data_IF_827485251076
#
_entry.id   IF_827485251076
#
_cell.length_a   1.000
_cell.length_b   1.000
_cell.length_c   1.000
_cell.angle_alpha   90.00
_cell.angle_beta   90.00
_cell.angle_gamma   90.00
#
_symmetry.space_group_name_H-M   'P 1'
#
loop_
_entity.id
_entity.type
_entity.pdbx_description
1 polymer ?
#
# COMPACT_ATOMS: atom_id res chain seq x y z
N UNK A 1 26.39 10.44 3.63
CA UNK A 1 26.51 9.79 2.46
C UNK A 1 25.18 9.51 1.36
N UNK A 2 24.86 8.39 1.22
CA UNK A 2 23.53 8.37 0.44
C UNK A 2 22.57 9.32 -0.04
N UNK A 3 22.48 10.49 1.12
CA UNK A 3 21.36 11.32 0.78
C UNK A 3 22.36 12.85 0.16
N UNK A 4 23.38 12.62 0.24
CA UNK A 4 24.54 14.05 -0.51
C UNK A 4 24.41 13.49 -2.19
N UNK A 5 24.69 12.07 -1.86
CA UNK A 5 24.42 11.46 -3.18
C UNK A 5 23.45 11.76 -4.64
N UNK A 6 21.80 11.35 -3.26
CA UNK A 6 20.43 11.65 -3.80
C UNK A 6 19.92 12.76 -4.18
N UNK A 7 20.86 13.86 -3.63
CA UNK A 7 20.58 15.76 -3.35
C UNK A 7 21.27 16.09 -4.98
N UNK A 8 22.62 15.37 -5.27
CA UNK A 8 23.56 15.83 -6.56
C UNK A 8 22.92 15.04 -7.91
N UNK A 9 21.94 13.68 -7.28
CA UNK A 9 21.31 12.94 -8.64
C UNK A 9 19.73 13.74 -8.97
N UNK A 10 19.15 14.87 -7.43
CA UNK A 10 17.95 15.61 -8.17
C UNK A 10 18.05 16.63 -8.96
N UNK A 11 19.32 16.89 -9.20
CA UNK A 11 19.49 18.26 -9.57
C UNK A 11 19.72 18.19 -11.40
N UNK A 12 19.97 16.69 -11.29
CA UNK A 12 20.02 15.92 -12.77
C UNK A 12 19.16 15.51 -13.70
N UNK A 13 18.21 15.93 -14.49
CA UNK A 13 17.38 15.31 -15.20
C UNK A 13 17.08 13.92 -15.68
N UNK A 14 18.59 13.37 -15.53
CA UNK A 14 18.25 12.01 -15.82
C UNK A 14 18.09 11.16 -14.60
N UNK A 15 18.49 11.84 -13.61
CA UNK A 15 18.86 10.87 -12.18
C UNK A 15 19.88 10.00 -11.75
N UNK A 16 21.26 10.31 -13.02
CA UNK A 16 22.31 9.39 -12.94
C UNK A 16 23.72 10.61 -12.80
N UNK A 17 24.36 9.92 -12.06
CA UNK A 17 25.87 10.94 -11.75
C UNK A 17 27.17 9.96 -12.28
N UNK A 18 27.79 10.77 -12.58
CA UNK A 18 28.47 10.75 -13.05
C UNK A 18 29.49 9.93 -12.01
N UNK A 19 30.38 8.83 -12.31
CA UNK A 19 31.12 7.89 -11.27
C UNK A 19 32.46 8.97 -10.83
N UNK A 20 32.90 9.12 -11.40
CA UNK A 20 34.21 10.38 -10.74
C UNK A 20 33.50 11.33 -10.10
N UNK A 21 31.89 12.47 -10.84
CA UNK A 21 31.46 13.09 -9.80
C UNK A 21 31.36 13.29 -8.40
N UNK A 22 30.96 11.69 -8.63
CA UNK A 22 30.00 11.28 -6.98
C UNK A 22 31.45 10.84 -6.12
N UNK A 23 32.54 10.41 -6.60
CA UNK A 23 34.04 10.33 -6.12
C UNK A 23 34.45 11.49 -5.48
N UNK A 24 34.33 12.58 -6.44
CA UNK A 24 34.89 13.89 -5.69
C UNK A 24 33.92 14.08 -5.23
N UNK A 25 32.84 14.65 -4.81
CA UNK A 25 31.92 15.13 -3.58
C UNK A 25 31.96 14.15 -2.73
N UNK A 26 31.57 12.80 -2.60
CA UNK A 26 32.00 12.09 -1.28
C UNK A 26 33.51 12.56 -0.64
N UNK A 27 34.39 12.80 -1.59
CA UNK A 27 36.02 12.71 -1.23
C UNK A 27 36.35 13.82 -0.72
N UNK A 28 35.52 15.17 -0.65
CA UNK A 28 35.54 16.53 -0.57
C UNK A 28 35.03 16.62 0.91
N UNK A 29 34.18 15.69 1.03
CA UNK A 29 33.15 15.70 2.31
C UNK A 29 33.85 14.55 3.37
N UNK A 30 33.92 13.56 3.32
CA UNK A 30 33.94 12.25 3.94
C UNK A 30 35.20 11.38 3.24
N UNK A 31 36.56 11.82 3.40
CA UNK A 31 37.50 11.58 2.90
C UNK A 31 38.34 10.12 3.47
N UNK A 32 37.58 9.63 4.70
CA UNK A 32 38.00 8.54 5.47
C UNK A 32 37.24 7.05 4.87
N UNK A 33 35.96 7.49 4.27
CA UNK A 33 35.50 6.44 3.46
C UNK A 33 35.25 6.37 2.27
N UNK A 34 36.99 5.93 1.68
CA UNK A 34 36.94 6.10 0.25
C UNK A 34 36.84 4.93 -0.79
N UNK A 35 36.49 3.94 0.31
CA UNK A 35 35.71 2.78 -0.51
C UNK A 35 34.19 2.70 -0.39
N UNK A 36 33.50 3.58 0.17
CA UNK A 36 31.94 3.07 0.07
C UNK A 36 31.22 3.49 -0.71
N UNK A 37 31.58 4.31 -2.25
CA UNK A 37 30.70 4.15 -3.51
C UNK A 37 30.81 2.62 -3.60
N UNK A 38 31.89 2.12 -3.75
CA UNK A 38 32.58 0.60 -4.25
C UNK A 38 31.56 -0.62 -3.82
N UNK A 39 31.72 -0.35 -2.44
CA UNK A 39 30.71 -0.88 -1.12
C UNK A 39 29.35 -0.94 -1.71
N UNK A 40 28.54 0.37 -2.19
CA UNK A 40 26.85 0.76 -2.18
C UNK A 40 26.84 0.17 -3.42
N UNK A 41 28.05 0.18 -4.10
CA UNK A 41 27.50 -0.40 -5.66
C UNK A 41 28.21 -2.50 -5.54
N UNK A 42 28.63 -2.66 -4.91
CA UNK A 42 29.07 -4.26 -4.49
C UNK A 42 27.27 -5.14 -3.93
N UNK A 43 26.72 -3.62 -2.75
CA UNK A 43 25.56 -4.41 -2.09
C UNK A 43 24.39 -4.10 -3.21
N UNK A 44 24.54 -3.76 -4.13
CA UNK A 44 23.41 -3.43 -5.21
C UNK A 44 22.52 -1.88 -4.50
N UNK A 45 22.71 -0.99 -3.90
CA UNK A 45 22.20 0.04 -3.45
C UNK A 45 22.64 0.97 -4.58
N UNK A 46 23.42 0.92 -5.56
CA UNK A 46 23.67 1.55 -6.56
C UNK A 46 24.33 0.93 -7.90
N UNK A 47 23.91 1.00 -9.07
CA UNK A 47 24.30 0.30 -10.66
C UNK A 47 24.82 0.97 -10.70
N UNK A 48 26.37 0.95 -11.55
CA UNK A 48 27.05 1.57 -11.98
C UNK A 48 27.15 0.80 -13.84
N UNK A 49 26.56 1.56 -14.65
CA UNK A 49 26.49 1.61 -16.27
C UNK A 49 27.49 2.40 -16.88
N UNK A 50 27.99 1.90 -18.62
CA UNK A 50 28.23 2.68 -19.02
C UNK A 50 27.26 3.27 -19.80
N UNK A 51 26.98 4.56 -20.07
CA UNK A 51 26.34 5.71 -20.77
C UNK A 51 27.28 6.53 -21.56
N UNK A 52 26.38 6.68 -22.79
CA UNK A 52 26.94 7.79 -24.12
C UNK A 52 26.41 9.09 -23.59
N UNK A 53 27.46 9.89 -23.08
CA UNK A 53 27.55 11.23 -23.31
C UNK A 53 27.82 12.35 -24.43
N UNK A 54 26.88 12.30 -25.43
CA UNK A 54 26.65 12.92 -26.20
C UNK A 54 27.07 14.64 -26.86
N UNK A 55 27.36 15.04 -25.80
CA UNK A 55 27.89 17.01 -25.94
C UNK A 55 29.18 16.46 -25.34
N UNK A 56 30.06 15.28 -24.71
CA UNK A 56 31.52 15.20 -25.02
C UNK A 56 31.72 14.28 -25.80
N UNK A 57 30.75 13.54 -26.85
CA UNK A 57 31.09 12.78 -27.67
C UNK A 57 32.03 11.08 -26.98
N UNK A 58 31.57 10.76 -25.75
CA UNK A 58 32.40 9.39 -24.94
C UNK A 58 31.10 9.12 -24.01
N UNK A 59 31.84 7.85 -23.93
CA UNK A 59 31.53 7.11 -22.76
C UNK A 59 31.72 7.21 -21.68
N UNK A 60 30.69 7.46 -20.58
CA UNK A 60 31.68 7.76 -19.23
C UNK A 60 30.47 6.98 -18.59
N UNK A 61 30.95 6.19 -17.42
CA UNK A 61 30.97 5.94 -16.21
C UNK A 61 29.90 6.16 -15.21
N UNK A 62 28.58 5.57 -15.18
CA UNK A 62 27.09 6.62 -14.45
C UNK A 62 27.36 5.93 -13.15
N UNK A 63 26.52 6.04 -12.33
CA UNK A 63 25.71 5.60 -11.26
C UNK A 63 24.27 5.90 -10.86
N UNK A 64 23.63 5.61 -10.77
CA UNK A 64 21.98 5.37 -10.14
C UNK A 64 21.90 4.50 -9.34
N UNK A 65 20.68 4.67 -8.39
CA UNK A 65 20.22 4.11 -7.33
C UNK A 65 19.22 2.68 -8.07
N UNK A 66 19.51 1.51 -7.30
CA UNK A 66 19.22 0.56 -8.23
C UNK A 66 17.66 0.08 -8.07
N UNK A 67 17.01 0.62 -6.74
CA UNK A 67 15.54 0.83 -7.17
C UNK A 67 15.30 2.28 -7.20
N UNK A 68 14.71 2.58 -7.76
CA UNK A 68 14.38 4.69 -8.15
C UNK A 68 13.59 4.79 -7.09
N UNK A 69 12.65 3.91 -6.61
CA UNK A 69 11.65 4.87 -5.45
C UNK A 69 12.52 4.81 -4.40
N UNK A 70 13.63 3.51 -4.18
CA UNK A 70 14.69 3.82 -2.74
C UNK A 70 15.58 5.60 -3.00
N UNK A 71 15.75 5.97 -4.47
CA UNK A 71 16.58 6.73 -4.52
C UNK A 71 15.34 8.54 -4.15
N UNK A 72 14.39 8.06 -4.62
CA UNK A 72 13.33 9.02 -4.84
C UNK A 72 13.43 9.33 -2.85
N UNK A 73 13.02 8.68 -2.21
CA UNK A 73 12.72 9.02 -1.26
C UNK A 73 13.74 9.09 -0.20
N UNK A 74 14.97 8.90 -0.85
CA UNK A 74 16.51 9.55 -0.22
C UNK A 74 16.47 11.13 -0.11
N UNK A 75 16.03 11.41 -1.76
CA UNK A 75 15.89 12.70 -1.83
C UNK A 75 14.85 13.58 -1.07
N UNK A 76 13.70 12.93 -1.48
CA UNK A 76 12.80 13.72 -0.25
C UNK A 76 13.28 13.86 1.36
N UNK A 77 13.65 12.90 1.60
CA UNK A 77 14.27 13.25 2.89
C UNK A 77 15.08 14.27 3.30
N UNK A 78 16.18 14.06 1.95
CA UNK A 78 17.07 15.35 2.22
C UNK A 78 16.91 16.55 1.60
N UNK A 79 15.91 16.59 0.62
CA UNK A 79 15.03 18.16 0.04
C UNK A 79 14.44 18.67 1.85
N UNK A 80 13.31 17.60 2.75
CA UNK A 80 13.08 18.26 3.73
C UNK A 80 13.33 18.74 4.95
N UNK A 81 14.90 17.97 4.81
CA UNK A 81 15.54 18.81 6.00
C UNK A 81 16.02 20.25 5.85
N UNK A 82 15.66 21.08 4.53
CA UNK A 82 15.81 22.05 4.31
C UNK A 82 15.32 23.31 5.14
N UNK A 83 14.13 22.44 5.83
CA UNK A 83 12.52 23.55 6.02
C UNK A 83 13.21 23.74 7.79
N UNK A 84 12.48 24.11 8.74
CA UNK A 84 12.80 24.58 9.89
C UNK A 84 11.40 24.20 10.73
N UNK A 85 10.42 24.94 9.87
CA UNK A 85 9.09 25.00 10.22
C UNK A 85 8.04 24.82 9.14
N UNK A 86 6.70 24.02 9.95
CA UNK A 86 5.49 23.78 8.94
C UNK A 86 5.37 24.61 7.82
N UNK A 87 5.36 26.11 8.34
CA UNK A 87 4.95 27.09 7.03
C UNK A 87 6.02 27.16 6.20
N UNK A 88 7.28 27.00 6.36
CA UNK A 88 8.62 26.69 5.68
C UNK A 88 8.01 25.53 4.51
N UNK A 89 7.73 24.53 5.09
CA UNK A 89 7.39 23.28 4.04
C UNK A 89 6.30 23.34 3.51
N UNK A 90 4.90 24.28 4.20
CA UNK A 90 3.68 25.17 3.27
C UNK A 90 4.23 25.40 2.00
N UNK A 91 4.74 26.76 2.82
CA UNK A 91 5.67 27.62 1.69
C UNK A 91 5.95 26.52 0.37
N UNK A 92 7.30 26.08 0.69
CA UNK A 92 7.92 25.53 -0.62
C UNK A 92 6.72 24.65 -1.92
N UNK A 93 5.60 23.99 -0.96
CA UNK A 93 4.58 23.32 -2.20
C UNK A 93 3.52 24.27 -2.39
N UNK A 94 3.96 25.60 -1.95
CA UNK A 94 2.89 26.37 -3.00
C UNK A 94 3.27 26.49 -3.82
N UNK A 95 2.14 27.23 -5.35
CA UNK A 95 2.03 26.70 -6.61
C UNK A 95 3.20 26.99 -7.45
N UNK A 96 3.91 28.66 -6.87
CA UNK A 96 5.04 29.18 -7.41
C UNK A 96 6.77 28.62 -7.32
N UNK A 97 6.38 27.88 -6.17
CA UNK A 97 7.50 27.64 -5.34
C UNK A 97 7.88 26.30 -5.55
N UNK A 98 9.17 25.85 -4.81
CA UNK A 98 10.61 24.76 -4.99
C UNK A 98 9.55 23.12 -5.74
N UNK A 99 8.39 23.17 -4.84
CA UNK A 99 7.93 21.75 -5.33
C UNK A 99 6.29 21.82 -6.11
N UNK A 100 5.82 23.18 -5.75
CA UNK A 100 4.72 23.21 -6.07
C UNK A 100 4.75 23.18 -7.78
N UNK A 101 5.54 24.04 -8.44
CA UNK A 101 5.48 23.61 -10.08
C UNK A 101 6.01 22.16 -10.18
N UNK A 102 6.59 21.19 -9.55
CA UNK A 102 6.78 20.00 -9.92
C UNK A 102 5.63 19.07 -10.39
N UNK A 103 4.24 19.49 -9.64
CA UNK A 103 3.02 19.01 -9.74
C UNK A 103 2.30 18.48 -10.85
N UNK A 104 2.87 19.36 -11.58
CA UNK A 104 2.19 19.61 -13.26
C UNK A 104 2.60 17.98 -13.98
N UNK A 105 1.21 17.41 -14.54
CA UNK A 105 0.90 16.04 -14.95
C UNK A 105 2.39 16.04 -15.77
N UNK A 106 2.48 17.21 -16.49
CA UNK A 106 3.86 17.12 -17.38
C UNK A 106 5.16 16.64 -16.76
N UNK A 107 5.19 16.79 -15.82
CA UNK A 107 6.53 16.40 -15.57
C UNK A 107 6.42 14.91 -13.95
N UNK A 108 5.65 13.73 -14.95
CA UNK A 108 5.32 12.35 -14.15
C UNK A 108 6.50 11.71 -13.80
N UNK A 109 8.23 12.36 -14.29
CA UNK A 109 9.13 11.39 -13.97
C UNK A 109 9.12 12.20 -11.90
N UNK A 110 8.86 12.94 -11.82
CA UNK A 110 8.60 12.86 -10.00
C UNK A 110 7.56 12.24 -9.21
N UNK A 111 6.91 11.42 -9.77
CA UNK A 111 5.59 11.29 -8.91
C UNK A 111 6.58 10.49 -7.68
N UNK A 112 7.56 9.08 -7.58
CA UNK A 112 8.08 8.63 -7.17
C UNK A 112 8.86 9.69 -5.54
N UNK A 113 8.87 11.07 -6.10
CA UNK A 113 9.21 12.14 -5.14
C UNK A 113 7.98 12.69 -4.48
N UNK A 114 7.05 12.24 -5.16
CA UNK A 114 5.82 12.94 -4.24
C UNK A 114 5.17 11.62 -3.65
N UNK A 115 5.16 10.62 -3.74
CA UNK A 115 4.82 9.24 -3.31
C UNK A 115 5.96 9.18 -2.10
N UNK A 116 7.20 9.81 -1.86
CA UNK A 116 7.93 9.65 -1.03
C UNK A 116 7.58 10.81 0.26
N UNK A 117 6.96 12.18 -0.69
CA UNK A 117 6.66 13.29 0.41
C UNK A 117 5.91 13.15 0.82
N UNK A 118 4.43 12.15 0.50
CA UNK A 118 3.08 11.37 1.18
C UNK A 118 3.45 10.60 2.12
N UNK A 119 4.47 10.17 2.27
CA UNK A 119 4.87 9.00 3.46
C UNK A 119 5.92 9.89 4.65
N UNK A 120 6.86 11.04 4.18
CA UNK A 120 7.71 11.75 4.97
C UNK A 120 7.18 12.76 5.56
N UNK A 121 6.13 13.22 4.95
CA UNK A 121 5.53 14.45 5.40
C UNK A 121 4.54 14.38 6.86
N UNK A 122 3.29 13.07 6.77
CA UNK A 122 2.53 12.81 7.78
C UNK A 122 3.78 12.17 9.16
N UNK A 123 5.21 11.17 8.85
CA UNK A 123 5.90 10.64 9.86
C UNK A 123 6.56 11.81 10.51
N UNK A 124 7.20 13.11 9.83
CA UNK A 124 7.78 14.08 10.22
C UNK A 124 6.96 14.78 10.89
N UNK A 125 6.46 15.42 10.04
CA UNK A 125 5.64 16.80 10.80
C UNK A 125 4.03 16.89 10.31
N UNK A 126 3.66 15.38 10.71
CA UNK A 126 2.29 14.93 11.14
C UNK A 126 1.45 15.99 10.03
N UNK A 127 2.01 15.95 8.66
CA UNK A 127 1.20 16.87 7.53
C UNK A 127 0.56 16.10 6.32
N UNK A 128 -0.65 16.38 6.05
CA UNK A 128 -0.82 15.56 4.97
C UNK A 128 -0.27 16.36 3.57
N UNK A 129 0.12 14.96 2.70
CA UNK A 129 -0.13 15.94 1.11
C UNK A 129 -1.08 16.89 0.44
N UNK A 130 -2.28 16.08 0.84
CA UNK A 130 -3.29 17.26 0.13
C UNK A 130 -3.99 18.58 1.36
N UNK A 131 -2.64 18.58 2.31
CA UNK A 131 -2.74 19.68 2.99
C UNK A 131 -1.52 20.74 2.52
N UNK A 132 -0.73 20.38 2.18
CA UNK A 132 0.74 21.29 1.42
C UNK A 132 0.61 22.01 0.02
N UNK A 133 -0.62 20.95 -0.90
CA UNK A 133 -1.62 21.29 -1.96
C UNK A 133 -2.18 21.60 -2.19
N UNK A 134 -2.79 22.26 -0.98
CA UNK A 134 -4.35 22.67 -0.73
C UNK A 134 -4.75 23.53 -1.58
N UNK A 135 -3.94 24.71 -2.84
CA UNK A 135 -4.49 25.13 -3.36
C UNK A 135 -4.89 24.32 -4.92
N UNK A 136 -4.01 23.21 -5.04
CA UNK A 136 -4.63 22.07 -6.30
C UNK A 136 -6.09 22.06 -6.38
N UNK A 137 -7.18 22.09 -5.12
CA UNK A 137 -8.27 21.90 -4.50
C UNK A 137 -9.20 23.43 -4.73
N UNK A 138 -8.50 24.67 -4.30
CA UNK A 138 -8.87 26.13 -4.26
C UNK A 138 -8.63 26.67 -5.62
N UNK A 139 -7.82 26.45 -6.19
CA UNK A 139 -7.51 27.02 -7.47
C UNK A 139 -8.71 26.99 -8.95
N UNK A 140 -9.31 27.87 -9.26
CA UNK A 140 -10.56 27.82 -10.25
C UNK A 140 -9.72 28.39 -11.76
N UNK A 141 -8.90 28.76 -11.35
CA UNK A 141 -8.16 29.80 -12.90
C UNK A 141 -7.14 29.30 -14.11
N UNK A 142 -6.87 27.85 -13.44
CA UNK A 142 -6.63 26.64 -14.65
C UNK A 142 -7.47 26.18 -14.71
N UNK A 143 -7.27 25.45 -16.27
CA UNK A 143 -8.28 25.20 -17.49
C UNK A 143 -8.44 23.31 -16.10
N UNK A 144 -9.66 22.84 -16.40
CA UNK A 144 -10.29 22.18 -16.01
C UNK A 144 -9.70 20.48 -15.79
N UNK A 145 -9.32 20.73 -16.82
CA UNK A 145 -8.68 19.61 -17.05
C UNK A 145 -7.39 19.10 -16.58
N UNK A 146 -6.16 19.79 -16.64
CA UNK A 146 -5.22 20.10 -15.90
C UNK A 146 -5.38 20.51 -14.19
N UNK A 147 -5.85 20.80 -13.80
CA UNK A 147 -6.56 20.53 -12.24
C UNK A 147 -7.39 19.58 -11.72
N UNK A 148 -8.00 18.32 -12.51
CA UNK A 148 -8.63 17.26 -12.30
C UNK A 148 -7.59 16.66 -12.33
N UNK A 149 -6.62 16.91 -13.55
CA UNK A 149 -5.17 15.89 -13.16
C UNK A 149 -4.16 15.67 -11.98
N UNK A 150 -3.88 17.17 -11.68
CA UNK A 150 -3.44 17.54 -10.78
C UNK A 150 -4.08 16.91 -8.96
N UNK A 151 -5.54 17.43 -8.81
CA UNK A 151 -6.17 16.71 -7.94
C UNK A 151 -6.38 15.37 -7.63
N UNK A 152 -6.53 14.55 -8.67
CA UNK A 152 -5.99 12.98 -9.04
C UNK A 152 -4.71 12.51 -8.91
N UNK A 153 -3.83 13.05 -8.88
CA UNK A 153 -2.45 12.54 -8.90
C UNK A 153 -2.29 13.03 -7.04
N UNK A 154 -2.93 14.17 -6.48
CA UNK A 154 -2.59 14.16 -4.92
C UNK A 154 -2.99 13.07 -4.38
N UNK A 155 -4.48 12.72 -4.71
CA UNK A 155 -5.10 11.99 -4.19
C UNK A 155 -4.67 11.01 -4.29
N UNK A 156 -3.91 10.39 -5.22
CA UNK A 156 -3.22 8.76 -5.39
C UNK A 156 -1.96 8.77 -4.12
N UNK A 157 -1.42 9.49 -4.26
CA UNK A 157 0.00 9.87 -3.46
C UNK A 157 -0.68 10.09 -2.28
N UNK A 158 -1.37 10.28 -1.83
CA UNK A 158 -2.08 10.04 -0.51
C UNK A 158 -2.65 8.50 -0.08
N UNK A 159 -3.31 8.15 -1.10
CA UNK A 159 -3.78 6.94 -1.23
C UNK A 159 -2.53 5.62 -1.04
N UNK A 160 -1.79 5.37 -1.77
CA UNK A 160 -0.68 4.94 -2.23
C UNK A 160 -0.05 5.05 -1.01
N UNK A 161 0.42 6.01 -0.63
CA UNK A 161 1.22 6.52 1.12
C UNK A 161 0.87 5.39 2.30
N UNK A 162 -0.32 5.74 1.79
CA UNK A 162 -1.38 4.30 3.11
C UNK A 162 -0.28 2.72 3.02
N UNK A 163 0.08 2.45 2.28
CA UNK A 163 0.55 0.97 2.22
C UNK A 163 2.12 1.20 3.39
N UNK A 164 2.82 2.13 2.77
CA UNK A 164 4.25 2.08 3.35
C UNK A 164 4.43 3.14 4.21
N UNK A 165 3.60 3.97 5.36
CA UNK A 165 3.99 4.69 5.91
C UNK A 165 3.75 4.21 7.04
N UNK A 166 4.59 4.54 8.29
CA UNK A 166 3.84 3.75 9.89
C UNK A 166 2.64 4.42 10.63
N UNK A 167 2.49 3.39 10.69
CA UNK A 167 0.60 3.59 11.21
C UNK A 167 0.45 4.18 12.38
N UNK A 168 1.70 4.79 13.73
CA UNK A 168 1.45 6.19 13.72
C UNK A 168 1.38 7.31 13.30
N UNK A 169 1.85 7.58 12.25
CA UNK A 169 1.34 8.64 11.67
C UNK A 169 0.21 9.17 11.01
N UNK A 170 -0.93 7.69 10.76
CA UNK A 170 -1.85 7.60 10.29
C UNK A 170 -3.16 8.22 10.64
N UNK A 171 -3.15 9.62 10.64
CA UNK A 171 -4.30 10.01 11.30
C UNK A 171 -5.95 9.92 10.72
N UNK A 172 -6.53 8.11 11.57
CA UNK A 172 -7.95 8.08 10.77
C UNK A 172 -8.98 9.05 10.57
N UNK A 173 -9.05 9.67 11.85
CA UNK A 173 -10.23 10.89 11.43
C UNK A 173 -9.55 11.71 10.45
N UNK A 174 -8.37 12.07 10.16
CA UNK A 174 -8.32 13.45 9.08
C UNK A 174 -8.20 12.84 7.45
N UNK A 175 -8.25 11.57 7.48
CA UNK A 175 -8.23 10.58 6.56
C UNK A 175 -9.35 10.26 6.07
N UNK A 176 -10.04 9.73 6.81
CA UNK A 176 -11.74 9.36 6.68
C UNK A 176 -12.62 10.69 6.74
N UNK A 177 -12.43 11.62 6.96
CA UNK A 177 -12.66 12.97 6.53
C UNK A 177 -12.65 13.77 5.13
N UNK A 178 -11.10 13.21 4.57
CA UNK A 178 -10.60 13.88 3.61
C UNK A 178 -11.21 12.66 2.37
N UNK A 179 -11.75 11.19 2.79
CA UNK A 179 -12.27 10.45 1.75
C UNK A 179 -14.11 10.84 1.77
N UNK A 180 -14.57 11.47 2.66
CA UNK A 180 -15.72 11.53 2.58
C UNK A 180 -15.85 13.31 1.90
N UNK A 181 -14.92 13.94 1.55
CA UNK A 181 -14.70 15.59 0.97
C UNK A 181 -15.09 14.97 -0.60
N UNK A 182 -16.01 16.41 -0.79
CA UNK A 182 -15.93 16.58 -2.31
C UNK A 182 -14.33 16.54 -3.71
N UNK A 183 -13.50 16.55 -2.55
CA UNK A 183 -12.02 16.98 -3.28
C UNK A 183 -11.25 15.17 -3.24
N UNK A 184 -11.63 14.49 -3.14
CA UNK A 184 -11.55 13.06 -3.05
C UNK A 184 -11.93 12.35 -3.85
N UNK A 185 -11.30 11.81 -4.67
CA UNK A 185 -11.80 11.44 -6.30
C UNK A 185 -11.46 10.06 -7.10
N UNK A 186 -11.01 9.64 -5.62
CA UNK A 186 -10.88 8.36 -6.26
C UNK A 186 -12.46 7.15 -5.97
N UNK A 187 -11.98 6.06 -7.26
CA UNK A 187 -13.94 5.57 -7.33
C UNK A 187 -13.76 4.32 -5.79
N UNK A 188 -14.81 4.32 -6.12
CA UNK A 188 -15.57 3.34 -4.82
C UNK A 188 -14.89 1.97 -5.32
N UNK A 189 -14.43 1.68 -6.64
CA UNK A 189 -13.60 0.22 -6.59
C UNK A 189 -12.23 0.38 -6.00
N UNK A 190 -11.71 1.32 -6.50
CA UNK A 190 -10.05 1.41 -5.83
C UNK A 190 -10.30 2.14 -4.57
N UNK A 191 -10.84 2.38 -3.68
CA UNK A 191 -11.21 2.47 -2.26
C UNK A 191 -11.17 0.59 -1.75
N UNK A 192 -11.99 0.07 -2.32
CA UNK A 192 -12.63 -1.75 -1.96
C UNK A 192 -11.36 -1.92 -2.18
N UNK A 193 -10.45 -1.98 -3.27
CA UNK A 193 -9.17 -2.71 -3.32
C UNK A 193 -8.10 -2.33 -2.71
N UNK A 194 -8.01 -1.01 -2.21
CA UNK A 194 -7.47 -0.39 -1.01
C UNK A 194 -7.55 -1.20 0.38
N UNK A 195 -8.55 -0.85 0.64
CA UNK A 195 -8.84 -2.27 1.99
C UNK A 195 -8.52 -3.23 2.17
N UNK A 196 -8.53 -3.85 1.10
CA UNK A 196 -8.51 -5.31 1.41
C UNK A 196 -6.90 -5.79 0.36
N UNK A 197 -6.31 -4.98 0.14
CA UNK A 197 -4.45 -5.01 0.12
C UNK A 197 -3.96 -4.26 1.49
N UNK A 198 -4.59 -3.63 2.57
CA UNK A 198 -4.28 -3.28 3.48
C UNK A 198 -4.81 -4.07 4.83
N UNK A 199 -5.86 -5.12 3.95
CA UNK A 199 -7.10 -5.58 5.07
C UNK A 199 -5.73 -6.94 6.48
N UNK A 200 -4.76 -7.16 6.11
CA UNK A 200 -4.05 -8.22 7.01
C UNK A 200 -3.21 -7.61 8.00
N UNK A 201 -2.99 -5.92 7.79
CA UNK A 201 -1.76 -5.03 8.45
C UNK A 201 -2.57 -5.33 9.61
N UNK A 202 -1.78 -5.84 11.01
CA UNK A 202 -2.13 -5.44 12.26
C UNK A 202 -2.09 -3.84 12.83
N UNK A 203 -3.25 -3.19 13.55
CA UNK A 203 -3.15 -1.97 14.06
C UNK A 203 -3.42 -0.75 12.74
N UNK A 204 -3.56 -1.54 11.71
CA UNK A 204 -3.67 -0.24 10.55
C UNK A 204 -5.14 0.04 10.61
N UNK A 205 -5.47 1.79 10.51
CA UNK A 205 -7.07 1.59 10.49
C UNK A 205 -8.07 1.81 9.87
N UNK A 206 -7.37 1.22 8.69
CA UNK A 206 -8.16 0.87 7.21
C UNK A 206 -7.71 -0.62 6.97
N UNK A 207 -7.79 -1.54 7.98
CA UNK A 207 -7.32 -2.76 7.67
C UNK A 207 -8.67 -3.67 7.62
N UNK A 208 -8.89 -4.69 7.64
CA UNK A 208 -9.99 -5.74 7.81
C UNK A 208 -11.14 -5.51 8.55
N UNK A 209 -11.07 -5.09 9.95
CA UNK A 209 -11.73 -5.11 10.96
C UNK A 209 -12.68 -3.28 10.25
N UNK A 210 -12.02 -2.67 10.02
CA UNK A 210 -12.40 -1.13 8.51
C UNK A 210 -13.59 -1.80 7.68
N UNK A 211 -13.07 -2.71 7.11
CA UNK A 211 -13.71 -3.40 5.73
C UNK A 211 -14.97 -4.28 6.64
N UNK A 212 -14.76 -5.03 7.41
CA UNK A 212 -15.87 -5.63 7.92
C UNK A 212 -17.23 -4.74 8.57
N UNK A 213 -16.24 -3.64 9.22
CA UNK A 213 -17.56 -2.61 9.91
C UNK A 213 -18.55 -1.32 8.75
N UNK A 214 -18.00 -1.38 7.18
CA UNK A 214 -18.56 -1.32 6.79
C UNK A 214 -19.32 -2.08 6.01
N UNK A 215 -19.19 -3.41 5.86
CA UNK A 215 -20.18 -4.25 5.35
C UNK A 215 -21.24 -4.87 5.52
N UNK A 216 -20.89 -4.75 7.17
CA UNK A 216 -21.80 -5.52 8.17
C UNK A 216 -22.86 -4.35 8.23
N UNK A 217 -22.83 -2.92 7.81
CA UNK A 217 -23.65 -2.31 8.53
C UNK A 217 -24.97 -2.22 7.38
N UNK A 218 -24.89 -3.26 6.00
CA UNK A 218 -25.52 -2.94 4.65
C UNK A 218 -26.66 -4.35 5.24
N UNK A 219 -27.64 -4.42 4.95
CA UNK A 219 -28.63 -5.94 4.56
C UNK A 219 -28.27 -6.42 3.52
N UNK A 220 -28.08 -7.92 3.43
CA UNK A 220 -27.62 -8.77 2.42
C UNK A 220 -27.71 -8.27 1.19
N UNK A 221 -29.52 -7.28 0.55
CA UNK A 221 -29.49 -7.32 -0.53
C UNK A 221 -28.58 -6.09 -1.12
N UNK A 222 -28.59 -5.07 -0.37
CA UNK A 222 -28.02 -3.64 -0.51
C UNK A 222 -26.30 -3.86 -0.36
N UNK A 223 -26.03 -4.32 0.07
CA UNK A 223 -24.63 -5.29 0.46
C UNK A 223 -24.29 -6.05 -1.24
N UNK A 224 -25.07 -6.85 -1.53
CA UNK A 224 -24.47 -7.43 -2.78
C UNK A 224 -24.62 -6.93 -3.87
N UNK A 225 -25.65 -5.63 -4.24
CA UNK A 225 -25.66 -4.44 -4.98
C UNK A 225 -24.00 -3.50 -5.47
N UNK A 226 -22.94 -3.48 -4.54
CA UNK A 226 -22.01 -2.94 -4.79
C UNK A 226 -20.94 -4.30 -4.39
N UNK A 227 -21.21 -5.00 -3.56
CA UNK A 227 -20.13 -6.15 -3.71
C UNK A 227 -19.98 -7.04 -4.03
N UNK A 228 -20.67 -7.81 -4.41
CA UNK A 228 -20.89 -8.16 -5.30
C UNK A 228 -20.10 -7.86 -7.36
N UNK A 229 -21.04 -6.70 -7.49
CA UNK A 229 -20.68 -6.10 -8.51
C UNK A 229 -18.91 -5.88 -8.37
N UNK A 230 -18.15 -5.62 -7.73
CA UNK A 230 -16.74 -5.36 -7.61
C UNK A 230 -16.08 -7.16 -7.62
N UNK A 231 -16.59 -8.01 -7.02
CA UNK A 231 -16.48 -9.38 -6.87
C UNK A 231 -16.16 -9.81 -8.31
N UNK A 232 -17.27 -9.51 -9.01
CA UNK A 232 -17.69 -10.00 -10.88
C UNK A 232 -17.00 -9.24 -11.10
N UNK A 233 -16.64 -8.90 -11.45
CA UNK A 233 -15.94 -7.37 -12.25
C UNK A 233 -14.24 -7.88 -12.24
N UNK A 234 -13.42 -8.18 -11.12
CA UNK A 234 -12.01 -8.31 -10.94
C UNK A 234 -12.28 -10.11 -11.11
N UNK A 235 -12.77 -10.75 -11.04
CA UNK A 235 -13.30 -12.51 -11.31
C UNK A 235 -12.96 -12.75 -12.95
N UNK A 236 -13.78 -11.89 -13.50
CA UNK A 236 -13.71 -11.87 -15.10
C UNK A 236 -12.36 -11.21 -15.96
N UNK A 237 -12.03 -10.35 -15.49
CA UNK A 237 -10.93 -9.55 -16.41
C UNK A 237 -9.65 -9.52 -15.99
N UNK A 238 -9.24 -10.10 -14.32
CA UNK A 238 -7.84 -10.26 -13.74
C UNK A 238 -7.54 -11.69 -13.35
N UNK A 239 -8.71 -12.39 -13.59
CA UNK A 239 -8.14 -13.80 -12.93
C UNK A 239 -6.48 -14.52 -13.21
N UNK A 240 -5.91 -14.08 -13.98
CA UNK A 240 -4.94 -14.21 -14.45
C UNK A 240 -3.56 -13.02 -13.74
N UNK A 241 -4.05 -12.19 -13.26
CA UNK A 241 -3.04 -10.98 -13.12
C UNK A 241 -2.84 -11.46 -11.53
N UNK A 242 -1.55 -11.45 -10.84
CA UNK A 242 -1.23 -11.92 -9.93
C UNK A 242 -0.75 -10.74 -9.26
N UNK A 243 -0.51 -9.51 -9.89
CA UNK A 243 -0.30 -7.91 -9.29
C UNK A 243 -1.51 -8.06 -8.23
N UNK A 244 -3.22 -8.52 -8.72
CA UNK A 244 -3.84 -7.97 -8.05
C UNK A 244 -4.09 -7.97 -6.88
N UNK A 245 -4.63 -7.08 -5.90
CA UNK A 245 -5.00 -7.81 -4.71
C UNK A 245 -5.37 -8.43 -3.84
N UNK A 246 -6.88 -8.84 -4.63
CA UNK A 246 -7.93 -9.85 -4.45
C UNK A 246 -7.01 -11.52 -4.19
N UNK A 247 -6.40 -11.28 -5.97
CA UNK A 247 -5.65 -12.66 -6.03
C UNK A 247 -4.16 -12.94 -5.72
N UNK A 248 -3.72 -11.72 -4.97
CA UNK A 248 -2.39 -11.79 -4.01
C UNK A 248 -2.75 -12.34 -2.63
N UNK A 249 -3.78 -11.96 -2.30
CA UNK A 249 -4.84 -12.05 -1.01
C UNK A 249 -4.70 -13.39 -0.87
N UNK A 250 -5.35 -14.48 -2.11
CA UNK A 250 -6.08 -15.53 -1.95
C UNK A 250 -4.35 -16.19 -2.06
N UNK A 251 -3.95 -16.12 -2.80
CA UNK A 251 -2.66 -17.08 -3.03
C UNK A 251 -1.97 -16.88 -2.08
N UNK A 252 -1.14 -15.76 -1.32
CA UNK A 252 -0.19 -15.87 -0.67
C UNK A 252 -0.97 -16.66 1.25
N UNK A 253 -2.78 -16.67 0.98
CA UNK A 253 -3.26 -17.32 2.17
C UNK A 253 -3.49 -18.81 1.66
N UNK A 254 -3.15 -19.37 0.27
CA UNK A 254 -3.43 -20.59 0.13
C UNK A 254 -1.78 -21.10 0.59
N UNK A 255 -0.44 -20.44 0.06
CA UNK A 255 0.86 -20.89 0.50
C UNK A 255 1.16 -20.65 1.77
N UNK A 256 0.80 -20.11 2.31
CA UNK A 256 1.27 -19.41 4.04
C UNK A 256 1.36 -20.91 4.84
N UNK A 257 -0.70 -21.43 4.55
CA UNK A 257 -0.60 -22.51 5.78
C UNK A 257 0.26 -23.83 5.88
N UNK A 258 1.18 -24.07 4.53
CA UNK A 258 2.24 -24.45 4.68
C UNK A 258 3.44 -24.88 4.64
N UNK A 259 4.03 -23.32 4.90
CA UNK A 259 5.33 -23.07 5.52
C UNK A 259 5.59 -21.88 6.28
N UNK A 260 4.31 -21.27 7.07
CA UNK A 260 4.85 -20.08 7.82
C UNK A 260 4.37 -20.16 9.25
N UNK A 261 5.11 -19.47 10.14
CA UNK A 261 4.45 -19.51 11.63
C UNK A 261 3.66 -17.92 10.86
N UNK A 262 2.70 -17.86 11.28
CA UNK A 262 1.50 -16.52 10.85
C UNK A 262 1.21 -16.07 12.14
N UNK A 263 1.35 -14.70 12.69
CA UNK A 263 1.00 -14.38 13.29
C UNK A 263 -0.51 -14.63 13.53
N UNK A 264 -1.33 -14.54 14.73
CA UNK A 264 -2.72 -15.17 15.07
C UNK A 264 -3.62 -14.05 14.34
N UNK A 265 -3.59 -13.15 14.94
CA UNK A 265 -4.05 -11.80 14.68
C UNK A 265 -3.92 -11.32 12.92
N UNK A 266 -3.15 -11.29 12.67
CA UNK A 266 -3.25 -11.35 11.12
C UNK A 266 -3.74 -12.40 10.13
N UNK A 267 -4.21 -13.65 10.52
CA UNK A 267 -4.50 -14.81 10.11
C UNK A 267 -5.84 -14.25 10.14
N UNK A 268 -6.10 -14.01 11.30
CA UNK A 268 -7.65 -13.84 11.92
C UNK A 268 -8.05 -12.24 10.83
N UNK A 269 -7.17 -10.72 10.50
CA UNK A 269 -7.81 -10.63 9.80
C UNK A 269 -7.78 -10.81 8.42
N UNK A 270 -7.10 -11.50 7.53
CA UNK A 270 -6.58 -12.13 6.40
C UNK A 270 -8.14 -12.96 5.89
N UNK A 271 -8.25 -13.67 6.87
CA UNK A 271 -9.60 -14.69 7.11
C UNK A 271 -10.95 -13.93 7.10
N UNK A 272 -10.96 -12.70 8.26
CA UNK A 272 -12.04 -12.10 7.76
C UNK A 272 -11.99 -11.19 6.59
N UNK A 273 -11.23 -10.79 6.01
CA UNK A 273 -11.88 -10.31 4.37
C UNK A 273 -11.95 -11.41 3.61
N UNK A 274 -11.64 -12.70 3.44
CA UNK A 274 -11.05 -13.94 2.83
C UNK A 274 -13.00 -14.31 2.94
N UNK A 275 -13.52 -14.29 4.45
CA UNK A 275 -14.82 -14.56 4.63
C UNK A 275 -15.76 -13.53 3.52
N UNK A 276 -15.63 -13.01 3.38
CA UNK A 276 -16.51 -12.14 2.62
C UNK A 276 -16.77 -12.56 1.18
N UNK A 277 -15.35 -12.74 1.05
CA UNK A 277 -15.38 -12.86 -0.64
C UNK A 277 -16.33 -14.61 -0.63
N UNK A 278 -16.52 -15.22 0.49
CA UNK A 278 -17.59 -16.69 -0.16
C UNK A 278 -18.45 -16.10 -0.93
N UNK A 279 -19.09 -15.17 -0.57
CA UNK A 279 -20.41 -14.14 -1.12
C UNK A 279 -20.64 -14.23 -2.44
N UNK A 280 -19.16 -14.27 -3.28
CA UNK A 280 -19.19 -14.26 -4.29
C UNK A 280 -20.11 -15.32 -5.12
N UNK A 281 -20.95 -14.77 -6.56
CA UNK A 281 -21.84 -15.96 -6.97
C UNK A 281 -20.45 -16.57 -8.29
N UNK A 282 -19.46 -16.37 -8.08
CA UNK A 282 -18.24 -17.38 -9.03
C UNK A 282 -17.82 -18.28 -8.40
N UNK A 283 -18.31 -19.49 -8.76
CA UNK A 283 -17.99 -20.80 -8.33
C UNK A 283 -16.59 -21.08 -8.07
N UNK A 284 -15.52 -21.01 -8.79
CA UNK A 284 -14.31 -21.14 -9.03
C UNK A 284 -13.65 -19.98 -8.04
N UNK A 285 -13.80 -19.32 -8.10
CA UNK A 285 -13.33 -18.20 -6.77
C UNK A 285 -13.80 -18.61 -5.20
N UNK A 286 -14.86 -18.46 -5.13
CA UNK A 286 -15.41 -19.26 -3.80
C UNK A 286 -14.81 -20.50 -3.48
N UNK A 287 -14.76 -21.61 -4.37
CA UNK A 287 -13.68 -22.82 -3.98
C UNK A 287 -12.65 -22.62 -3.91
N UNK A 288 -12.04 -21.72 -4.30
CA UNK A 288 -10.46 -21.37 -4.16
C UNK A 288 -10.25 -20.80 -2.82
N UNK A 289 -11.14 -19.40 -3.02
CA UNK A 289 -11.20 -18.58 -1.41
C UNK A 289 -11.56 -19.73 -0.06
N UNK A 290 -12.25 -20.76 -0.23
CA UNK A 290 -12.94 -21.86 0.75
C UNK A 290 -11.05 -22.74 1.23
N UNK A 291 -10.55 -23.06 -0.09
CA UNK A 291 -9.20 -23.45 0.39
C UNK A 291 -8.63 -22.84 0.76
N UNK A 292 -8.45 -21.86 0.50
CA UNK A 292 -7.64 -20.58 1.37
C UNK A 292 -7.56 -20.59 2.70
N UNK A 293 -8.77 -20.10 3.18
CA UNK A 293 -9.10 -19.93 3.91
C UNK A 293 -9.10 -21.43 5.11
N UNK A 294 -9.46 -22.54 4.60
CA UNK A 294 -8.91 -24.09 5.37
C UNK A 294 -7.38 -23.59 5.31
N UNK A 295 -6.64 -23.43 4.49
CA UNK A 295 -4.80 -23.59 4.66
C UNK A 295 -4.44 -22.66 5.64
N UNK A 296 -5.09 -21.40 5.52
CA UNK A 296 -4.53 -20.55 6.44
C UNK A 296 -4.95 -20.66 7.94
N UNK A 297 -6.33 -21.52 8.14
CA UNK A 297 -7.08 -21.58 9.57
C UNK A 297 -6.90 -22.39 10.17
N UNK A 298 -6.07 -23.55 9.40
CA UNK A 298 -6.01 -24.74 10.29
C UNK A 298 -5.22 -25.03 11.71
N UNK A 299 -4.22 -24.32 11.27
CA UNK A 299 -2.97 -24.33 12.51
C UNK A 299 -3.60 -22.77 13.36
N UNK A 300 -4.65 -22.13 13.08
CA UNK A 300 -5.22 -20.88 13.55
C UNK A 300 -6.32 -20.90 14.40
N UNK A 301 -6.40 -21.85 15.55
CA UNK A 301 -8.03 -22.27 16.20
C UNK A 301 -9.14 -20.79 16.55
N UNK A 302 -7.65 -20.20 17.29
CA UNK A 302 -8.50 -18.75 17.92
C UNK A 302 -9.02 -17.25 16.78
N UNK A 303 -7.78 -17.70 15.61
CA UNK A 303 -8.59 -16.66 14.54
C UNK A 303 -9.47 -17.45 14.04
N UNK A 304 -9.95 -18.61 13.83
CA UNK A 304 -11.01 -19.03 13.15
C UNK A 304 -12.40 -19.03 14.04
N UNK A 305 -12.24 -18.98 15.26
CA UNK A 305 -13.33 -18.93 16.05
C UNK A 305 -13.48 -17.10 16.48
N UNK A 306 -12.86 -15.94 16.36
CA UNK A 306 -12.71 -14.82 16.16
C UNK A 306 -14.01 -14.65 14.71
N UNK A 307 -13.68 -15.32 13.90
CA UNK A 307 -14.01 -14.99 12.70
C UNK A 307 -15.68 -15.59 12.85
N UNK A 308 -15.82 -17.34 13.19
CA UNK A 308 -16.78 -17.56 13.55
C UNK A 308 -17.71 -16.94 14.05
N UNK A 309 -17.62 -15.84 15.15
CA UNK A 309 -18.32 -14.99 16.38
C UNK A 309 -18.48 -14.07 15.54
N UNK A 310 -17.62 -13.14 14.84
CA UNK A 310 -17.69 -11.94 13.90
C UNK A 310 -19.23 -12.08 13.54
N UNK A 311 -19.46 -13.48 12.54
CA UNK A 311 -19.70 -13.79 11.36
C UNK A 311 -21.08 -14.32 11.50
N UNK A 312 -21.44 -14.59 13.06
CA UNK A 312 -22.32 -15.60 13.81
C UNK A 312 -23.78 -15.00 13.30
N UNK A 313 -23.84 -13.27 13.19
CA UNK A 313 -25.19 -12.60 13.09
C UNK A 313 -24.73 -12.04 12.18
N UNK A 314 -24.23 -12.01 11.11
CA UNK A 314 -24.14 -11.15 9.41
C UNK A 314 -25.65 -12.04 9.11
N UNK A 315 -26.19 -10.91 8.55
CA UNK A 315 -27.76 -11.22 7.31
C UNK A 315 -27.09 -11.94 5.87
N UNK A 316 -26.74 -12.84 6.06
CA UNK A 316 -26.13 -14.04 4.69
C UNK A 316 -25.79 -15.03 5.36
N UNK A 317 -26.88 -16.36 5.46
CA UNK A 317 -26.52 -17.05 5.34
C UNK A 317 -26.02 -17.68 4.64
N UNK A 318 -25.84 -17.70 3.55
CA UNK A 318 -25.10 -18.22 2.63
C UNK A 318 -23.29 -18.10 2.98
N UNK A 319 -22.94 -16.94 3.50
CA UNK A 319 -21.92 -16.89 3.76
C UNK A 319 -21.43 -17.15 5.06
N UNK A 320 -22.16 -17.53 6.34
CA UNK A 320 -22.45 -18.63 7.53
C UNK A 320 -22.24 -20.28 7.13
N UNK A 321 -23.03 -20.62 6.19
CA UNK A 321 -22.77 -21.58 5.22
C UNK A 321 -21.58 -22.36 4.96
N UNK A 322 -20.96 -21.54 4.09
CA UNK A 322 -19.48 -21.80 3.57
C UNK A 322 -18.54 -21.34 4.82
N UNK A 323 -18.57 -20.50 5.40
CA UNK A 323 -17.66 -20.35 6.57
C UNK A 323 -18.05 -22.06 7.34
N UNK A 324 -19.06 -22.52 7.78
CA UNK A 324 -19.19 -23.61 8.25
C UNK A 324 -18.37 -25.10 7.56
N UNK A 325 -18.20 -24.91 6.11
CA UNK A 325 -17.65 -25.59 5.27
C UNK A 325 -16.18 -25.56 5.68
N UNK A 326 -15.49 -24.45 5.83
CA UNK A 326 -14.01 -24.13 6.00
C UNK A 326 -13.95 -24.44 7.61
N UNK A 327 -15.14 -24.30 8.58
CA UNK A 327 -14.33 -24.99 9.87
C UNK A 327 -14.34 -26.60 9.57
N UNK A 328 -15.53 -27.16 9.14
CA UNK A 328 -15.19 -28.25 8.66
C UNK A 328 -13.72 -29.20 8.26
N UNK A 329 -13.54 -28.17 7.12
CA UNK A 329 -11.91 -28.42 6.60
C UNK A 329 -10.97 -28.31 7.52
N UNK A 330 -10.95 -27.16 8.28
CA UNK A 330 -10.36 -27.00 9.61
C UNK A 330 -9.98 -28.45 10.24
N UNK A 331 -11.02 -28.96 10.87
CA UNK A 331 -11.32 -29.86 11.97
C UNK A 331 -10.69 -31.22 10.93
N UNK A 332 -11.06 -31.33 9.70
CA UNK A 332 -10.51 -32.63 9.14
C UNK A 332 -8.98 -32.45 8.99
N UNK A 333 -8.17 -31.71 9.06
CA UNK A 333 -7.20 -31.44 8.65
C UNK A 333 -6.24 -31.20 10.08
N UNK A 334 -6.59 -31.19 10.89
CA UNK A 334 -6.04 -30.46 12.25
C UNK A 334 -5.23 -31.58 13.16
N UNK A 335 -4.69 -32.01 13.82
CA UNK A 335 -3.98 -33.24 14.15
C UNK A 335 -4.37 -33.33 15.87
N UNK A 336 -4.41 -32.25 15.97
CA UNK A 336 -4.28 -31.51 17.32
C UNK A 336 -6.06 -31.58 18.50
N UNK A 337 -6.29 -32.91 18.74
CA UNK A 337 -7.19 -33.27 19.02
C UNK A 337 -7.84 -32.15 20.43
N UNK A 338 -7.29 -31.06 21.17
CA UNK A 338 -7.68 -30.05 21.78
C UNK A 338 -8.46 -29.00 21.41
N UNK A 339 -7.62 -28.63 19.71
CA UNK A 339 -8.01 -27.79 18.85
C UNK A 339 -9.71 -27.86 18.29
N UNK A 340 -9.53 -29.87 18.11
CA UNK A 340 -10.52 -30.35 17.18
C UNK A 340 -11.95 -30.31 18.40
N UNK A 341 -11.55 -30.39 19.62
CA UNK A 341 -12.44 -30.19 20.73
C UNK A 341 -13.24 -29.12 21.08
N UNK A 342 -12.35 -27.58 21.13
CA UNK A 342 -12.46 -26.29 20.90
C UNK A 342 -13.30 -25.90 19.78
N UNK A 343 -13.05 -26.00 18.50
CA UNK A 343 -13.78 -25.81 17.69
C UNK A 343 -14.98 -26.17 17.64
N UNK A 344 -15.12 -27.79 17.73
CA UNK A 344 -16.51 -28.76 17.54
C UNK A 344 -17.64 -27.68 18.98
N UNK A 345 -17.05 -27.73 20.22
CA UNK A 345 -17.55 -27.22 21.46
C UNK A 345 -18.68 -25.64 20.82
N UNK A 346 -17.35 -24.92 20.42
CA UNK A 346 -17.74 -23.68 19.73
C UNK A 346 -19.10 -24.00 19.04
N UNK A 347 -19.16 -24.18 18.02
CA UNK A 347 -19.52 -24.49 16.26
C UNK A 347 -20.84 -25.11 16.92
N UNK A 348 -20.97 -25.77 18.42
CA UNK A 348 -22.63 -26.87 18.77
C UNK A 348 -23.22 -25.76 19.53
N UNK A 349 -22.67 -24.70 20.04
CA UNK A 349 -23.15 -23.71 20.46
C UNK A 349 -23.73 -22.47 19.74
N UNK A 350 -23.28 -22.54 18.56
CA UNK A 350 -23.94 -21.58 17.42
C UNK A 350 -24.79 -22.37 16.51
N UNK A 351 -24.97 -23.39 16.81
CA UNK A 351 -26.10 -23.60 15.73
C UNK A 351 -27.30 -24.13 16.50
#
# INVERSE_FOLDING_TARGET
AIHLLAHECFGKDSRMLLLDDAFEIFFGKYPQFINLINDLIEENVFIKRIDYNYERCNNEDVIYFSYERLGDFFIAEELLTKFKTIEEIKNAFQKENEFGKLIDYKYWQYDGLFEAFAVLLPEKYKIEIFEVYDWVFADKSEDEFYRNQNQDSVNKFLFDSLNWRKIESIDDKKITDWFRSKNFRISDDELFLKLIELSPIINHPFNSDRLFGILKRYKMPKRDSFWQQHMRYYNSYYDNDIAFPIRRLIDWSWTTGISFNIDTETARLTGQTLTWFLASTHRKFRDQTTKALVNLLEQQPDALLAILKAFKNIDDLYILERLYAVVYGCILRTENNENIIKISKTVYNYV
#
